data_IF_113328975252
#
_entry.id   IF_113328975252
#
_cell.length_a   1.000
_cell.length_b   1.000
_cell.length_c   1.000
_cell.angle_alpha   90.00
_cell.angle_beta   90.00
_cell.angle_gamma   90.00
#
_symmetry.space_group_name_H-M   'P 1'
#
loop_
_entity.id
_entity.type
_entity.pdbx_description
1 polymer ?
#
# COMPACT_ATOMS: atom_id res chain seq x y z
N UNK A 1 7.43 -2.21 18.88
CA UNK A 1 7.05 -2.16 18.00
C UNK A 1 7.76 -3.51 17.18
N UNK A 2 6.72 -4.03 16.75
CA UNK A 2 6.95 -5.93 15.97
C UNK A 2 7.90 -5.47 15.12
N UNK A 3 9.02 -6.22 14.76
CA UNK A 3 9.82 -5.58 13.59
C UNK A 3 10.56 -4.62 13.55
N UNK A 4 12.39 -5.06 14.46
CA UNK A 4 13.19 -3.97 14.90
C UNK A 4 14.49 -5.12 14.60
N UNK A 5 15.15 -4.53 12.88
CA UNK A 5 16.05 -5.03 12.36
C UNK A 5 17.09 -4.20 11.49
N UNK A 6 18.13 -4.45 11.43
CA UNK A 6 18.99 -2.98 11.10
C UNK A 6 19.19 -2.97 9.75
N UNK A 7 18.45 -4.40 8.90
CA UNK A 7 18.08 -3.66 7.20
C UNK A 7 16.85 -2.86 7.46
N UNK A 8 15.83 -2.78 8.12
CA UNK A 8 14.83 -1.91 7.73
C UNK A 8 14.81 -0.79 8.28
N UNK A 9 15.72 -0.77 8.92
CA UNK A 9 16.23 0.96 9.45
C UNK A 9 16.99 1.69 8.60
N UNK A 10 18.25 0.61 8.00
CA UNK A 10 19.06 1.67 6.86
C UNK A 10 17.68 1.76 6.03
N UNK A 11 16.41 0.88 5.42
CA UNK A 11 15.99 1.13 4.03
C UNK A 11 15.01 2.69 4.60
N UNK A 12 14.63 2.65 5.44
CA UNK A 12 13.87 3.58 6.09
C UNK A 12 14.82 5.33 6.44
N UNK A 13 16.10 4.95 6.91
CA UNK A 13 17.09 5.90 6.25
C UNK A 13 16.93 6.50 4.96
N UNK A 14 17.55 5.72 4.21
CA UNK A 14 17.87 5.76 2.77
C UNK A 14 16.65 6.39 1.84
N UNK A 15 15.67 5.96 2.30
CA UNK A 15 14.00 6.79 1.64
C UNK A 15 13.81 8.32 1.98
N UNK A 16 13.97 8.36 3.80
CA UNK A 16 14.01 9.60 3.69
C UNK A 16 15.14 10.30 3.66
N UNK A 17 16.55 10.21 3.21
CA UNK A 17 17.42 10.87 2.58
C UNK A 17 17.10 11.27 1.01
N UNK A 18 16.10 10.34 0.21
CA UNK A 18 15.70 10.36 -0.98
C UNK A 18 14.72 11.46 -0.54
N UNK A 19 14.13 11.88 0.32
CA UNK A 19 12.88 12.91 0.43
C UNK A 19 11.85 12.27 0.23
N UNK A 20 11.45 11.11 0.61
CA UNK A 20 10.03 10.77 1.13
C UNK A 20 9.74 11.33 2.38
N UNK A 21 8.41 11.59 3.14
CA UNK A 21 8.08 12.25 3.97
C UNK A 21 7.93 11.12 5.15
N UNK A 22 7.63 9.49 4.86
CA UNK A 22 7.52 9.00 5.68
C UNK A 22 7.38 7.32 5.26
N UNK A 23 8.25 6.46 5.59
CA UNK A 23 8.36 4.78 5.41
C UNK A 23 7.53 3.76 6.96
N UNK A 24 7.34 3.41 6.16
CA UNK A 24 6.17 2.11 6.81
C UNK A 24 6.84 0.55 5.79
N UNK A 25 7.12 -0.49 6.51
CA UNK A 25 7.21 -1.79 6.15
C UNK A 25 6.42 -2.94 6.47
N UNK A 26 5.40 -3.20 5.63
CA UNK A 26 4.04 -4.33 6.15
C UNK A 26 4.90 -5.83 5.74
N UNK A 27 3.87 -7.41 5.93
CA UNK A 27 3.98 -8.07 5.50
C UNK A 27 3.20 -7.85 4.21
N UNK A 28 3.68 -9.00 3.13
CA UNK A 28 2.80 -9.16 1.97
C UNK A 28 1.77 -10.02 2.42
N UNK A 29 0.68 -10.07 3.17
CA UNK A 29 -0.38 -10.95 2.88
C UNK A 29 -1.61 -10.54 2.80
N UNK A 30 -2.50 -11.56 2.69
CA UNK A 30 -4.17 -11.31 1.97
C UNK A 30 -4.44 -10.56 2.87
N UNK A 31 -5.44 -9.68 2.54
CA UNK A 31 -6.07 -8.70 2.99
C UNK A 31 -7.38 -8.91 3.31
N UNK A 32 -7.78 -9.96 4.56
CA UNK A 32 -9.52 -10.46 4.61
C UNK A 32 -10.55 -9.70 4.91
N UNK A 33 -10.26 -8.72 5.88
CA UNK A 33 -11.29 -7.41 5.84
C UNK A 33 -11.49 -6.17 4.69
N UNK A 34 -10.26 -5.80 4.83
CA UNK A 34 -10.52 -4.44 3.59
C UNK A 34 -10.96 -5.79 2.17
N UNK A 35 -10.73 -7.02 1.96
CA UNK A 35 -11.89 -7.03 0.80
C UNK A 35 -13.10 -7.09 1.19
N UNK A 36 -14.20 -7.24 2.15
CA UNK A 36 -15.29 -7.35 2.23
C UNK A 36 -15.43 -5.63 2.05
N UNK A 37 -14.87 -4.81 2.98
CA UNK A 37 -14.85 -3.47 2.53
C UNK A 37 -14.83 -2.66 1.48
N UNK A 38 -13.97 -3.21 0.62
CA UNK A 38 -13.81 -3.00 -0.69
C UNK A 38 -15.19 -3.82 -1.87
N UNK A 39 -15.69 -4.70 -1.51
CA UNK A 39 -16.50 -5.62 -2.42
C UNK A 39 -17.73 -5.26 -2.17
N UNK A 40 -18.30 -4.61 -0.59
CA UNK A 40 -19.37 -3.85 -0.33
C UNK A 40 -19.59 -2.51 -0.92
N UNK A 41 -18.28 -1.61 -0.87
CA UNK A 41 -18.23 -0.55 -1.61
C UNK A 41 -18.23 -0.26 -3.14
N UNK A 42 -17.80 -1.51 -3.73
CA UNK A 42 -17.83 -1.48 -5.27
C UNK A 42 -19.65 -1.91 -5.86
N UNK A 43 -20.34 -2.70 -5.05
CA UNK A 43 -21.84 -3.44 -5.03
C UNK A 43 -22.42 -1.90 -4.90
N UNK A 44 -22.18 -0.79 -4.01
CA UNK A 44 -22.37 0.21 -3.99
C UNK A 44 -22.87 0.82 -5.05
N UNK A 45 -21.88 1.09 -5.66
CA UNK A 45 -21.37 1.60 -6.96
C UNK A 45 -21.05 3.34 -6.56
N UNK A 46 -20.30 2.80 -5.06
CA UNK A 46 -19.51 4.36 -5.01
C UNK A 46 -18.28 4.60 -5.32
N UNK A 47 -18.00 4.03 -6.20
CA UNK A 47 -16.43 4.28 -7.23
C UNK A 47 -17.11 5.56 -8.43
N UNK A 48 -18.03 5.79 -8.52
CA UNK A 48 -19.00 7.03 -8.96
C UNK A 48 -18.46 6.84 -10.95
N UNK A 49 -17.81 7.37 -11.65
CA UNK A 49 -17.74 7.18 -12.76
C UNK A 49 -16.27 6.44 -12.80
N UNK A 50 -15.46 5.63 -11.90
CA UNK A 50 -14.14 4.94 -11.84
C UNK A 50 -14.22 3.66 -12.53
N UNK A 51 -14.82 3.38 -13.39
CA UNK A 51 -15.40 1.47 -13.83
C UNK A 51 -13.91 0.62 -13.60
N UNK A 52 -13.35 1.33 -13.55
CA UNK A 52 -11.43 0.47 -13.42
C UNK A 52 -11.64 0.00 -12.35
N UNK A 53 -11.97 0.40 -10.95
CA UNK A 53 -12.14 -0.05 -9.67
C UNK A 53 -12.67 -1.10 -9.71
N UNK A 54 -13.82 -1.65 -10.20
CA UNK A 54 -13.95 -2.89 -10.33
C UNK A 54 -13.60 -3.96 -10.89
N UNK A 55 -11.98 -3.90 -12.05
CA UNK A 55 -11.10 -4.52 -12.64
C UNK A 55 -10.20 -5.23 -11.95
N UNK A 56 -10.09 -6.82 -11.43
CA UNK A 56 -9.21 -7.44 -11.12
C UNK A 56 -8.99 -7.04 -9.41
N UNK A 57 -10.31 -7.13 -8.69
CA UNK A 57 -9.99 -7.32 -7.05
C UNK A 57 -9.31 -7.84 -6.33
N UNK A 58 -9.10 -8.98 -6.93
CA UNK A 58 -8.32 -10.14 -6.39
C UNK A 58 -6.88 -9.74 -5.78
N UNK A 59 -6.54 -9.04 -6.86
CA UNK A 59 -4.78 -8.33 -6.70
C UNK A 59 -4.91 -7.52 -6.05
N UNK A 60 -6.09 -6.54 -5.52
CA UNK A 60 -5.76 -5.84 -4.70
C UNK A 60 -5.90 -6.03 -3.08
N UNK A 61 -6.39 -7.22 -3.54
CA UNK A 61 -6.39 -8.20 -1.94
C UNK A 61 -5.34 -8.92 -1.56
N UNK A 62 -4.91 -9.62 -2.51
CA UNK A 62 -3.35 -10.33 -2.45
C UNK A 62 -2.34 -9.68 -3.16
N UNK A 63 -1.61 -8.94 -2.42
CA UNK A 63 -0.30 -8.63 -2.77
C UNK A 63 0.08 -9.54 -3.99
N UNK A 64 0.60 -11.04 -3.37
CA UNK A 64 1.12 -12.37 -3.66
C UNK A 64 0.89 -12.89 -5.71
N UNK A 65 -0.76 -12.37 -5.51
CA UNK A 65 -0.54 -12.60 -7.56
C UNK A 65 0.11 -11.30 -8.27
N UNK A 66 -0.03 -9.91 -7.64
CA UNK A 66 0.99 -9.11 -8.22
C UNK A 66 2.53 -9.27 -8.67
N UNK A 67 2.71 -9.97 -7.48
CA UNK A 67 4.36 -10.30 -7.26
C UNK A 67 4.34 -11.77 -6.64
N UNK A 68 4.94 -12.85 -7.51
CA UNK A 68 5.23 -14.12 -6.76
C UNK A 68 6.13 -13.88 -5.96
N UNK A 69 5.88 -14.74 -4.39
CA UNK A 69 6.78 -14.87 -3.60
C UNK A 69 7.43 -13.34 -3.74
N UNK A 70 6.78 -12.26 -3.00
CA UNK A 70 6.49 -11.23 -2.10
C UNK A 70 6.20 -11.44 -0.77
N UNK A 71 7.24 -10.96 -0.22
CA UNK A 71 7.11 -11.28 1.60
C UNK A 71 6.94 -10.07 2.56
N UNK A 72 7.11 -8.57 1.96
CA UNK A 72 6.99 -7.69 2.39
C UNK A 72 6.73 -6.49 1.26
N UNK A 73 5.97 -5.61 1.81
CA UNK A 73 5.71 -4.30 0.95
C UNK A 73 6.53 -3.48 2.01
N UNK A 74 7.38 -2.02 0.99
CA UNK A 74 7.51 -0.48 1.63
C UNK A 74 6.72 0.28 1.08
N UNK A 75 6.20 1.01 2.14
CA UNK A 75 5.07 1.95 2.12
C UNK A 75 5.48 3.51 2.12
N UNK A 76 5.85 3.92 1.17
CA UNK A 76 6.45 5.34 1.51
C UNK A 76 5.32 6.81 1.33
N UNK A 77 5.23 7.55 2.07
CA UNK A 77 4.12 8.63 2.23
C UNK A 77 5.29 9.83 1.01
N UNK A 78 4.58 10.65 0.58
CA UNK A 78 5.44 11.88 -0.12
C UNK A 78 4.26 12.90 -0.13
N UNK A 79 4.50 14.24 0.75
CA UNK A 79 3.78 15.28 1.13
C UNK A 79 3.56 16.06 -0.20
N UNK A 80 2.45 15.57 -1.10
CA UNK A 80 2.26 16.53 -2.13
C UNK A 80 2.00 18.36 -2.20
N UNK A 81 1.58 19.04 -0.59
CA UNK A 81 1.48 20.05 -0.57
C UNK A 81 2.32 21.15 -1.04
N UNK A 82 1.87 22.05 -2.22
CA UNK A 82 2.51 23.01 -3.01
C UNK A 82 3.26 23.75 -2.32
N UNK A 83 4.58 23.77 -2.46
CA UNK A 83 5.16 25.28 -1.82
C UNK A 83 4.42 26.47 -2.28
N UNK A 84 4.20 27.04 -1.40
CA UNK A 84 3.81 28.41 -1.76
C UNK A 84 4.81 28.74 -2.27
N UNK A 85 4.76 29.25 -3.65
CA UNK A 85 6.17 30.14 -4.01
C UNK A 85 5.56 31.76 -3.59
#
# INVERSE_FOLDING_TARGET
MPFSGPIKEKIKERLLEMGFSACGIARAEILTEEKEHLLAWLRQGMHGTMDWMERNPDIRINPGLLLPGAKSLIIVLLNYYPRRI
#
